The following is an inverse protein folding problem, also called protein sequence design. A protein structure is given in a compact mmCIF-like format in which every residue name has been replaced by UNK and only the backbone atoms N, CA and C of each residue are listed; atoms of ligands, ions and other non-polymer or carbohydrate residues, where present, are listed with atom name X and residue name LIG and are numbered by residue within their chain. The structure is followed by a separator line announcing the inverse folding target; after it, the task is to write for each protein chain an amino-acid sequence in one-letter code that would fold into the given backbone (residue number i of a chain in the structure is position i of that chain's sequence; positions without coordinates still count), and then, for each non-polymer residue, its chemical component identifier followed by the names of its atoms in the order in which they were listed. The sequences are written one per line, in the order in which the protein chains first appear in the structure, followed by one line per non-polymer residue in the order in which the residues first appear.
data_IF_017164375186
#
_entry.id   IF_017164375186
#
_cell.length_a   1.000
_cell.length_b   1.000
_cell.length_c   1.000
_cell.angle_alpha   90.00
_cell.angle_beta   90.00
_cell.angle_gamma   90.00
#
_symmetry.space_group_name_H-M   'P 1'
#
loop_
_entity.id
_entity.type
_entity.pdbx_description
1 polymer ?
#
# COMPACT_ATOMS: atom_id res chain seq x y z
N UNK A 1 15.17 -17.88 7.15
CA UNK A 1 15.63 -16.92 5.92
C UNK A 1 17.09 -16.61 6.21
N UNK A 2 18.03 -17.16 4.95
CA UNK A 2 19.11 -16.29 5.08
C UNK A 2 19.01 -14.88 5.38
N UNK A 3 19.52 -14.29 6.20
CA UNK A 3 19.37 -12.53 6.36
C UNK A 3 20.01 -11.53 4.63
N UNK A 4 21.07 -12.48 4.11
CA UNK A 4 22.04 -11.69 2.97
C UNK A 4 20.39 -12.19 1.89
N UNK A 5 19.90 -13.23 1.88
CA UNK A 5 18.93 -13.14 0.54
C UNK A 5 17.64 -12.24 0.91
N UNK A 6 17.55 -11.69 1.87
CA UNK A 6 16.65 -10.56 2.26
C UNK A 6 17.04 -9.36 2.25
N UNK A 7 17.92 -8.99 2.36
CA UNK A 7 18.70 -7.61 2.21
C UNK A 7 19.12 -7.65 0.80
N UNK A 8 19.13 -8.26 0.13
CA UNK A 8 19.60 -8.15 -1.40
C UNK A 8 18.25 -8.20 -2.32
N UNK A 9 17.40 -8.57 -2.25
CA UNK A 9 16.45 -8.64 -2.21
C UNK A 9 15.40 -7.19 -2.41
N UNK A 10 15.63 -6.43 -0.96
CA UNK A 10 14.94 -5.03 -0.60
C UNK A 10 16.21 -4.08 -1.27
N UNK A 11 17.72 -4.59 -1.17
CA UNK A 11 18.64 -3.57 -2.18
C UNK A 11 18.24 -3.70 -3.82
N UNK A 12 17.62 -5.11 -4.52
CA UNK A 12 16.87 -4.93 -5.42
C UNK A 12 15.89 -4.30 -6.09
N UNK A 13 15.02 -4.50 -4.88
CA UNK A 13 13.98 -3.21 -5.26
C UNK A 13 14.31 -2.19 -5.29
N UNK A 14 14.66 -1.31 -3.99
CA UNK A 14 15.04 -0.15 -4.02
C UNK A 14 15.98 0.34 -5.17
N UNK A 15 16.80 -0.36 -5.72
CA UNK A 15 17.50 -0.01 -7.31
C UNK A 15 16.82 -0.24 -8.71
N UNK A 16 16.10 -1.10 -8.91
CA UNK A 16 14.57 -1.16 -9.66
C UNK A 16 13.76 0.15 -9.69
N UNK A 17 13.19 0.34 -8.16
CA UNK A 17 12.35 1.43 -7.89
C UNK A 17 13.14 2.62 -8.20
N UNK A 18 14.51 2.85 -8.04
CA UNK A 18 15.20 4.06 -8.43
C UNK A 18 15.50 4.01 -9.81
N UNK A 19 15.60 3.00 -10.65
CA UNK A 19 15.72 3.22 -11.83
C UNK A 19 14.13 3.63 -12.87
N UNK A 20 13.64 2.75 -12.49
CA UNK A 20 12.31 3.24 -12.57
C UNK A 20 11.28 4.43 -12.99
N UNK A 21 11.65 5.10 -11.37
CA UNK A 21 11.06 6.73 -10.81
C UNK A 21 12.05 7.61 -11.47
N UNK A 22 13.19 7.28 -12.09
CA UNK A 22 14.11 7.81 -13.60
C UNK A 22 13.20 8.11 -15.10
N UNK A 23 13.19 6.91 -15.34
CA UNK A 23 12.19 7.33 -16.65
C UNK A 23 10.74 7.14 -16.24
N UNK A 24 10.12 6.80 -15.60
CA UNK A 24 8.70 7.26 -15.67
C UNK A 24 8.82 8.93 -15.29
N UNK A 25 9.96 9.40 -14.92
CA UNK A 25 9.83 10.73 -14.63
C UNK A 25 9.88 11.49 -16.37
N UNK A 26 10.87 11.24 -17.27
CA UNK A 26 11.15 11.59 -18.05
C UNK A 26 9.46 11.32 -18.96
N UNK A 27 8.80 9.82 -18.96
CA UNK A 27 7.71 9.87 -20.03
C UNK A 27 6.38 10.85 -19.03
N UNK A 28 6.21 10.73 -17.99
CA UNK A 28 5.30 11.54 -17.30
C UNK A 28 5.26 12.91 -18.00
N UNK A 29 6.67 13.42 -18.09
CA UNK A 29 6.79 15.31 -18.85
C UNK A 29 6.19 15.01 -19.83
N UNK A 30 6.32 14.41 -20.51
CA UNK A 30 5.86 14.12 -22.44
C UNK A 30 4.63 13.49 -22.18
N UNK A 31 3.66 13.02 -21.54
CA UNK A 31 2.36 12.60 -21.66
C UNK A 31 1.58 13.48 -20.71
N UNK A 32 1.77 15.03 -20.02
CA UNK A 32 1.84 15.87 -19.37
C UNK A 32 1.22 15.46 -17.43
N UNK A 33 1.81 14.18 -17.36
CA UNK A 33 1.93 13.77 -15.87
C UNK A 33 2.27 14.50 -14.90
N UNK A 34 2.18 15.76 -14.68
CA UNK A 34 3.04 16.61 -14.13
C UNK A 34 1.79 17.55 -13.27
N UNK A 35 2.67 18.15 -12.13
CA UNK A 35 2.07 18.84 -11.07
C UNK A 35 2.42 20.68 -11.14
N UNK A 36 0.84 21.56 -12.16
CA UNK A 36 1.45 22.04 -12.86
C UNK A 36 1.12 23.91 -11.55
N UNK A 37 2.05 24.80 -11.01
CA UNK A 37 1.69 25.83 -10.11
C UNK A 37 0.90 26.57 -11.04
N UNK A 38 -0.58 26.45 -10.13
CA UNK A 38 -1.41 27.42 -10.68
C UNK A 38 -1.31 29.01 -9.43
N UNK A 39 -1.68 29.95 -10.08
CA UNK A 39 -1.36 31.24 -9.08
C UNK A 39 -1.69 31.20 -7.54
N UNK A 40 -1.81 30.14 -6.77
CA UNK A 40 -1.78 30.00 -5.47
C UNK A 40 -0.39 29.05 -4.43
N UNK A 41 0.11 28.53 -5.60
CA UNK A 41 1.51 27.61 -5.22
C UNK A 41 2.77 28.52 -5.41
N UNK A 42 3.68 28.25 -4.80
CA UNK A 42 5.26 28.92 -4.32
C UNK A 42 6.06 27.66 -5.09
N UNK A 43 5.83 27.41 -6.18
CA UNK A 43 6.81 26.55 -6.71
C UNK A 43 7.04 27.08 -8.27
N UNK A 44 8.11 27.18 -8.84
CA UNK A 44 8.42 27.53 -10.62
C UNK A 44 8.80 26.11 -11.08
N UNK A 45 8.03 25.62 -11.26
CA UNK A 45 8.41 24.27 -12.43
C UNK A 45 7.03 22.79 -12.43
N UNK A 46 7.15 22.23 -13.72
CA UNK A 46 6.83 21.10 -13.74
C UNK A 46 7.11 20.48 -12.98
N UNK A 47 6.31 19.72 -11.60
CA UNK A 47 6.79 18.58 -11.14
C UNK A 47 6.12 17.21 -11.20
N UNK A 48 7.04 16.20 -11.54
CA UNK A 48 6.45 15.13 -11.87
C UNK A 48 5.51 13.81 -11.47
N UNK A 49 4.13 13.63 -11.35
CA UNK A 49 3.40 12.66 -10.29
C UNK A 49 3.67 11.51 -10.70
N UNK A 50 4.82 10.68 -10.39
CA UNK A 50 5.45 9.42 -10.59
C UNK A 50 5.45 8.45 -9.27
N UNK A 51 5.64 9.15 -8.31
CA UNK A 51 6.30 7.94 -7.19
C UNK A 51 5.14 7.17 -6.90
N UNK A 52 3.82 7.49 -6.94
CA UNK A 52 3.15 5.89 -6.81
C UNK A 52 3.07 5.05 -7.79
N UNK A 53 3.10 5.07 -9.46
CA UNK A 53 3.44 4.24 -10.61
C UNK A 53 4.71 3.49 -9.90
N UNK A 54 6.01 4.35 -9.64
CA UNK A 54 7.44 4.03 -9.53
C UNK A 54 6.77 2.82 -8.14
N UNK A 55 6.42 3.09 -6.93
CA UNK A 55 6.38 2.53 -6.10
C UNK A 55 5.58 0.64 -6.49
N UNK A 56 4.23 1.19 -7.26
CA UNK A 56 3.72 -0.10 -7.45
C UNK A 56 4.67 -1.11 -8.26
N UNK A 57 5.57 -0.77 -9.69
CA UNK A 57 6.10 -0.89 -10.01
C UNK A 57 7.49 -1.88 -9.54
N UNK A 58 7.96 -1.05 -8.08
CA UNK A 58 9.07 -1.65 -7.14
C UNK A 58 7.93 -2.76 -6.50
N UNK A 59 7.03 -2.89 -6.29
CA UNK A 59 6.11 -4.38 -5.67
C UNK A 59 5.58 -5.05 -6.51
N UNK A 60 5.03 -5.12 -7.95
CA UNK A 60 5.02 -5.91 -8.93
C UNK A 60 6.57 -6.81 -9.22
N UNK A 61 7.61 -5.99 -9.53
CA UNK A 61 9.09 -6.46 -9.36
C UNK A 61 9.74 -7.34 -7.64
N UNK A 62 9.27 -6.83 -6.68
CA UNK A 62 9.28 -8.10 -5.64
C UNK A 62 8.47 -9.11 -6.08
N UNK A 63 7.29 -9.23 -6.16
CA UNK A 63 7.11 -10.11 -6.16
C UNK A 63 6.99 -11.33 -7.25
N UNK A 64 7.52 -10.82 -8.29
CA UNK A 64 8.31 -11.46 -9.29
C UNK A 64 9.74 -12.23 -9.16
N UNK A 65 10.35 -11.55 -8.10
CA UNK A 65 12.06 -11.98 -7.52
C UNK A 65 11.38 -12.80 -6.62
N UNK A 66 10.29 -12.93 -5.92
CA UNK A 66 10.47 -13.42 -4.50
C UNK A 66 9.59 -14.42 -4.57
N UNK A 67 9.88 -15.77 -4.01
CA UNK A 67 9.29 -16.66 -3.93
C UNK A 67 8.24 -16.96 -2.76
N UNK A 68 8.38 -15.75 -1.81
CA UNK A 68 7.35 -15.87 -0.54
C UNK A 68 5.72 -16.56 -1.14
N UNK A 69 5.43 -17.27 -0.43
CA UNK A 69 3.84 -17.35 -0.55
C UNK A 69 3.39 -16.17 0.61
N UNK A 70 2.37 -15.21 -0.32
CA UNK A 70 1.92 -14.45 0.22
C UNK A 70 0.21 -14.17 -0.83
N UNK A 71 -0.53 -14.65 0.54
CA UNK A 71 -1.90 -14.87 0.35
C UNK A 71 -2.66 -13.68 -0.30
N UNK A 72 -3.68 -14.14 -1.71
CA UNK A 72 -4.57 -13.07 -2.26
C UNK A 72 -3.59 -12.39 -3.42
N UNK A 73 -1.95 -12.73 -3.67
CA UNK A 73 -1.32 -11.72 -4.14
C UNK A 73 -1.94 -11.16 -5.26
N UNK A 74 -2.13 -12.15 -6.55
CA UNK A 74 -2.73 -11.98 -7.77
C UNK A 74 -4.24 -10.76 -7.50
N UNK A 75 -5.36 -11.27 -6.98
CA UNK A 75 -5.95 -10.31 -6.38
C UNK A 75 -5.09 -8.88 -6.03
N UNK A 76 -4.68 -8.66 -4.61
CA UNK A 76 -3.96 -7.28 -4.11
C UNK A 76 -3.40 -7.06 -5.85
N UNK A 77 -2.74 -7.05 -6.40
CA UNK A 77 -2.04 -6.49 -7.30
C UNK A 77 -2.96 -6.01 -8.86
N UNK A 78 -3.90 -6.85 -8.83
CA UNK A 78 -4.89 -6.34 -9.76
C UNK A 78 -5.82 -5.07 -9.29
N UNK A 79 -6.24 -5.40 -8.26
CA UNK A 79 -7.25 -3.89 -6.78
C UNK A 79 -6.39 -2.80 -7.07
N UNK A 80 -4.77 -3.18 -6.38
CA UNK A 80 -3.78 -1.99 -6.26
C UNK A 80 -3.23 -1.17 -8.02
N UNK A 81 -3.32 -2.23 -8.96
CA UNK A 81 -3.06 -1.59 -10.34
C UNK A 81 -4.35 -0.88 -10.85
N UNK A 82 -5.49 -0.98 -10.51
CA UNK A 82 -6.41 -0.35 -10.91
C UNK A 82 -6.66 0.78 -9.93
N UNK A 83 -6.34 1.19 -8.90
CA UNK A 83 -6.28 2.09 -7.60
C UNK A 83 -5.25 2.69 -8.00
N UNK A 84 -4.01 2.57 -8.74
CA UNK A 84 -2.76 3.66 -9.23
C UNK A 84 -3.51 4.06 -10.30
N UNK A 85 -3.76 2.90 -11.37
CA UNK A 85 -4.70 3.84 -12.82
C UNK A 85 -5.48 4.46 -12.56
N UNK A 86 -6.32 4.55 -11.91
CA UNK A 86 -7.45 5.48 -11.41
C UNK A 86 -6.99 6.84 -10.98
N UNK A 87 -5.98 7.10 -9.97
CA UNK A 87 -5.24 7.52 -9.20
C UNK A 87 -4.52 8.54 -10.54
N UNK A 88 -3.53 7.65 -11.23
CA UNK A 88 -2.89 8.34 -12.28
C UNK A 88 -3.28 9.27 -13.09
N UNK A 89 -4.51 8.93 -13.49
CA UNK A 89 -5.96 9.25 -14.50
C UNK A 89 -6.64 10.50 -13.67
N UNK A 90 -6.50 10.43 -12.53
CA UNK A 90 -6.88 11.88 -11.40
C UNK A 90 -5.77 12.80 -11.43
N UNK A 91 -4.28 12.24 -11.11
CA UNK A 91 -3.35 12.81 -11.27
C UNK A 91 -3.70 14.28 -12.95
N UNK A 92 -4.03 13.27 -13.81
CA UNK A 92 -3.92 14.24 -15.01
C UNK A 92 -5.33 14.77 -15.60
N UNK A 93 -6.65 14.24 -15.37
CA UNK A 93 -7.49 14.56 -15.65
C UNK A 93 -8.86 15.46 -14.40
N UNK A 94 -8.32 15.28 -13.21
CA UNK A 94 -9.04 16.03 -11.89
C UNK A 94 -10.30 15.25 -12.06
N UNK A 95 -10.05 13.71 -12.02
CA UNK A 95 -11.35 12.90 -11.62
C UNK A 95 -12.14 13.35 -10.32
N UNK A 96 -13.68 13.46 -10.64
CA UNK A 96 -14.65 13.98 -9.21
C UNK A 96 -14.12 12.55 -8.21
N UNK A 97 -14.84 13.20 -7.63
CA UNK A 97 -14.82 12.66 -5.87
C UNK A 97 -15.28 11.38 -5.97
N UNK A 98 -16.61 11.73 -6.43
CA UNK A 98 -17.60 10.25 -6.47
C UNK A 98 -17.00 9.24 -7.34
N UNK A 99 -16.13 9.48 -8.44
CA UNK A 99 -16.13 8.11 -9.22
C UNK A 99 -14.84 7.65 -8.19
N UNK A 100 -13.92 8.21 -7.53
CA UNK A 100 -12.81 7.60 -6.63
C UNK A 100 -13.95 6.86 -5.70
N UNK A 101 -14.41 7.13 -4.97
CA UNK A 101 -15.41 6.60 -4.24
C UNK A 101 -15.69 5.54 -4.53
N UNK A 102 -16.39 5.15 -5.83
CA UNK A 102 -16.88 4.30 -6.27
C UNK A 102 -16.13 3.26 -6.41
N UNK A 103 -14.92 3.70 -7.20
CA UNK A 103 -13.91 3.09 -7.54
C UNK A 103 -13.56 2.36 -6.05
N UNK A 104 -13.10 3.28 -5.09
CA UNK A 104 -12.78 2.71 -4.12
C UNK A 104 -13.67 1.71 -2.92
N UNK A 105 -14.85 1.62 -3.23
CA UNK A 105 -15.83 0.93 -3.04
C UNK A 105 -15.83 -0.28 -3.74
N UNK A 106 -15.92 -0.11 -4.46
CA UNK A 106 -15.62 -1.70 -6.02
C UNK A 106 -14.50 -2.28 -5.09
N UNK A 107 -13.45 -1.90 -5.37
CA UNK A 107 -12.03 -2.25 -4.61
C UNK A 107 -12.33 -3.11 -3.26
N UNK A 108 -12.96 -2.54 -2.57
CA UNK A 108 -13.48 -3.11 -1.40
C UNK A 108 -14.44 -4.07 -1.34
N UNK A 109 -15.40 -4.05 -1.90
CA UNK A 109 -16.22 -5.15 -2.48
C UNK A 109 -15.37 -6.29 -2.74
N UNK A 110 -15.09 -6.33 -4.15
CA UNK A 110 -13.92 -7.31 -4.46
C UNK A 110 -12.90 -7.89 -3.54
N UNK A 111 -12.47 -7.04 -2.59
CA UNK A 111 -11.54 -7.75 -1.35
C UNK A 111 -12.29 -8.60 -0.41
N UNK A 112 -13.20 -8.12 0.16
CA UNK A 112 -14.11 -8.69 0.86
C UNK A 112 -14.73 -9.76 0.41
N UNK A 113 -15.24 -10.09 -0.89
CA UNK A 113 -15.76 -11.22 -1.61
C UNK A 113 -15.02 -12.00 -1.87
N UNK A 114 -13.94 -11.80 -2.60
CA UNK A 114 -12.88 -12.69 -3.27
C UNK A 114 -11.93 -13.09 -2.14
N UNK A 115 -11.23 -11.95 -1.66
CA UNK A 115 -10.28 -12.63 -0.39
C UNK A 115 -10.83 -12.92 0.68
N UNK A 116 -12.00 -12.96 1.06
CA UNK A 116 -12.98 -12.72 2.19
C UNK A 116 -12.38 -11.90 3.36
N UNK A 117 -11.34 -11.09 2.95
CA UNK A 117 -10.99 -10.20 3.79
C UNK A 117 -12.03 -9.17 4.65
N UNK A 118 -12.32 -9.46 5.69
CA UNK A 118 -13.81 -8.41 5.83
C UNK A 118 -13.44 -8.00 7.86
N UNK A 119 -13.79 -7.50 8.27
CA UNK A 119 -13.47 -7.24 9.99
C UNK A 119 -14.52 -8.23 10.08
N UNK A 120 -14.91 -9.32 10.96
CA UNK A 120 -15.46 -10.27 11.42
C UNK A 120 -15.75 -9.72 12.94
N UNK A 121 -14.36 -9.62 13.64
CA UNK A 121 -14.21 -9.30 14.84
C UNK A 121 -13.37 -8.50 15.15
N UNK A 122 -13.77 -7.38 15.97
CA UNK A 122 -12.79 -6.38 16.54
C UNK A 122 -11.41 -7.16 17.83
N UNK A 123 -11.97 -8.48 18.21
CA UNK A 123 -11.27 -9.19 19.32
C UNK A 123 -11.52 -8.57 20.89
N UNK A 124 -10.35 -8.90 21.97
CA UNK A 124 -10.89 -8.38 22.82
C UNK A 124 -10.54 -6.91 23.50
N UNK A 125 -10.74 -5.75 22.68
CA UNK A 125 -11.28 -4.38 22.95
C UNK A 125 -11.39 -4.22 24.37
N UNK A 126 -12.38 -4.49 24.95
CA UNK A 126 -12.88 -4.30 25.78
C UNK A 126 -12.73 -5.92 26.96
N UNK A 127 -11.73 -5.98 27.52
CA UNK A 127 -11.72 -6.86 28.19
C UNK A 127 -11.76 -8.59 27.25
N UNK A 128 -11.91 -9.73 28.66
CA UNK A 128 -11.98 -11.23 27.97
C UNK A 128 -13.30 -11.40 27.05
N UNK A 129 -14.23 -10.25 26.64
CA UNK A 129 -14.99 -10.53 25.49
C UNK A 129 -14.67 -9.95 24.25
N UNK A 130 -14.81 -11.04 23.08
CA UNK A 130 -14.74 -11.01 21.98
C UNK A 130 -15.69 -9.83 21.49
N UNK A 131 -15.47 -8.99 20.78
CA UNK A 131 -16.75 -8.47 20.20
C UNK A 131 -16.59 -8.65 18.59
N UNK A 132 -17.41 -9.70 18.70
CA UNK A 132 -18.21 -9.84 17.10
C UNK A 132 -18.94 -9.14 16.17
N UNK A 133 -18.56 -8.45 14.93
CA UNK A 133 -19.03 -7.40 14.35
C UNK A 133 -20.54 -8.06 13.57
N UNK A 134 -20.55 -9.65 13.15
CA UNK A 134 -21.54 -10.15 12.43
C UNK A 134 -21.63 -9.42 10.52
N UNK A 135 -22.49 -9.11 10.38
CA UNK A 135 -22.96 -8.43 8.94
C UNK A 135 -22.58 -7.36 9.10
N UNK A 136 -22.67 -6.34 10.22
CA UNK A 136 -22.25 -4.50 10.54
C UNK A 136 -20.54 -4.49 10.04
N UNK A 137 -19.76 -5.67 10.01
CA UNK A 137 -18.40 -6.12 9.72
C UNK A 137 -18.10 -5.89 7.93
N UNK A 138 -18.94 -5.93 7.37
CA UNK A 138 -19.14 -5.32 5.64
C UNK A 138 -18.62 -3.93 5.45
N UNK A 139 -19.96 -3.56 6.43
CA UNK A 139 -20.05 -1.72 6.18
C UNK A 139 -18.94 -1.25 7.20
N UNK A 140 -18.46 -1.80 8.17
CA UNK A 140 -17.14 -1.14 9.19
C UNK A 140 -16.00 -1.38 8.13
N UNK A 141 -16.28 -2.50 7.00
CA UNK A 141 -14.18 -2.64 6.86
C UNK A 141 -14.72 -2.19 5.06
N UNK A 142 -15.97 -1.64 4.72
CA UNK A 142 -15.99 -0.71 3.87
C UNK A 142 -15.93 0.54 3.71
N UNK A 143 -16.10 0.91 5.33
CA UNK A 143 -15.81 2.03 5.78
C UNK A 143 -14.33 2.15 6.54
N UNK A 144 -13.85 1.09 6.89
CA UNK A 144 -12.47 1.51 6.93
C UNK A 144 -11.04 1.66 5.44
N UNK A 145 -11.61 0.94 4.44
CA UNK A 145 -11.07 0.60 3.23
C UNK A 145 -10.62 2.40 2.84
N UNK A 146 -11.76 2.71 2.70
CA UNK A 146 -12.35 4.08 2.02
C UNK A 146 -11.54 5.04 2.95
N UNK A 147 -11.97 5.17 4.03
CA UNK A 147 -10.76 6.10 5.46
C UNK A 147 -9.68 5.88 4.97
N UNK A 148 -9.28 5.04 5.52
CA UNK A 148 -7.66 4.39 5.18
C UNK A 148 -7.21 5.14 4.14
N UNK A 149 -7.47 5.12 2.77
CA UNK A 149 -6.77 5.40 1.82
C UNK A 149 -7.45 6.87 2.00
N UNK A 150 -8.49 7.71 1.90
CA UNK A 150 -8.55 9.25 1.71
C UNK A 150 -7.68 9.82 2.90
N UNK A 151 -7.14 9.17 4.37
CA UNK A 151 -6.68 9.42 5.30
C UNK A 151 -5.14 9.91 4.59
N UNK A 152 -4.35 8.83 3.86
CA UNK A 152 -3.11 8.82 3.31
C UNK A 152 -3.40 9.63 2.09
N UNK A 153 -4.28 10.12 1.14
CA UNK A 153 -4.59 11.38 0.37
C UNK A 153 -4.14 12.76 0.76
N UNK A 154 -4.87 12.74 2.40
CA UNK A 154 -4.98 14.16 2.90
C UNK A 154 -3.34 14.24 3.36
N UNK A 155 -2.83 12.97 3.58
CA UNK A 155 -1.26 13.81 4.38
C UNK A 155 -0.59 13.76 2.93
N UNK A 156 -0.74 13.74 2.27
CA UNK A 156 0.09 13.75 0.71
C UNK A 156 -0.10 15.20 0.15
N UNK A 157 0.38 15.93 1.21
CA UNK A 157 -0.12 17.49 0.65
C UNK A 157 1.19 18.29 1.09
N UNK A 158 2.67 17.56 1.76
CA UNK A 158 3.47 17.98 2.47
C UNK A 158 4.48 17.31 2.11
N UNK A 159 5.68 17.91 1.30
CA UNK A 159 7.08 17.24 0.88
C UNK A 159 7.84 16.66 2.11
N UNK A 160 7.95 14.92 1.87
CA UNK A 160 8.71 14.25 2.31
C UNK A 160 7.36 13.29 3.59
N UNK A 161 6.50 14.01 3.90
CA UNK A 161 5.46 13.69 4.87
C UNK A 161 4.59 12.34 5.05
N UNK A 162 4.03 11.94 3.41
CA UNK A 162 3.62 10.65 3.34
C UNK A 162 4.36 9.47 3.19
N UNK A 163 5.57 9.97 2.38
CA UNK A 163 7.09 8.77 2.63
C UNK A 163 7.21 8.47 3.73
N UNK A 164 7.66 9.37 4.87
CA UNK A 164 8.09 9.11 6.47
C UNK A 164 7.08 8.48 6.92
N UNK A 165 5.90 8.92 6.97
CA UNK A 165 4.83 8.67 8.17
C UNK A 165 4.45 6.78 6.94
N UNK A 166 4.71 6.70 6.18
CA UNK A 166 3.90 5.30 5.33
C UNK A 166 5.29 4.40 5.84
N UNK A 167 6.74 4.99 5.82
CA UNK A 167 7.75 3.93 5.95
C UNK A 167 7.96 3.58 7.46
N UNK A 168 7.48 4.57 8.28
CA UNK A 168 7.36 4.55 9.72
C UNK A 168 6.07 3.14 9.97
N UNK A 169 4.94 3.43 9.03
CA UNK A 169 3.79 2.50 9.42
C UNK A 169 4.50 1.51 9.17
N UNK A 170 4.86 1.20 7.94
CA UNK A 170 5.67 -0.36 7.45
C UNK A 170 6.31 -0.91 8.33
N UNK A 171 7.57 0.06 8.86
CA UNK A 171 8.31 -0.20 9.50
C UNK A 171 7.97 -1.05 11.12
N UNK A 172 7.35 -0.23 11.54
CA UNK A 172 6.12 -0.77 12.66
C UNK A 172 5.37 -2.07 12.79
N UNK A 173 5.09 -2.34 11.33
CA UNK A 173 4.03 -3.28 11.16
C UNK A 173 4.81 -4.64 10.93
N UNK A 174 5.83 -4.24 10.00
CA UNK A 174 6.95 -5.35 9.38
C UNK A 174 7.61 -5.66 10.73
N UNK A 175 8.19 -5.27 11.84
CA UNK A 175 8.86 -5.74 12.87
C UNK A 175 7.71 -6.75 13.82
N UNK A 176 6.49 -6.36 13.85
CA UNK A 176 5.40 -6.90 14.73
C UNK A 176 5.21 -8.43 13.95
N UNK A 177 4.84 -8.77 13.11
CA UNK A 177 4.79 -9.91 11.75
C UNK A 177 5.97 -10.35 11.59
N UNK A 178 7.57 -9.82 11.80
CA UNK A 178 8.53 -10.41 12.06
C UNK A 178 8.93 -11.43 13.37
N UNK A 179 8.09 -10.83 14.10
CA UNK A 179 8.35 -11.40 15.73
C UNK A 179 7.15 -12.21 15.76
N UNK A 180 5.84 -12.24 15.23
CA UNK A 180 4.81 -13.26 15.06
C UNK A 180 5.36 -14.26 14.44
N UNK A 181 6.25 -14.30 13.55
CA UNK A 181 6.98 -15.33 12.65
C UNK A 181 6.23 -15.21 11.20
N UNK A 182 5.47 -14.14 10.82
CA UNK A 182 4.53 -14.17 9.77
C UNK A 182 5.80 -13.49 8.90
N UNK A 183 6.65 -13.59 8.56
CA UNK A 183 8.33 -13.43 7.67
C UNK A 183 7.81 -12.95 6.54
N UNK A 184 6.42 -13.87 6.05
CA UNK A 184 6.37 -13.38 4.28
C UNK A 184 5.29 -11.95 4.39
N UNK A 185 4.95 -11.52 5.35
CA UNK A 185 3.69 -10.09 5.56
C UNK A 185 5.14 -9.39 5.74
N UNK A 186 6.03 -9.58 7.05
CA UNK A 186 7.02 -8.68 7.08
C UNK A 186 7.76 -8.29 5.74
N UNK A 187 8.47 -9.04 5.42
CA UNK A 187 9.13 -8.99 4.04
C UNK A 187 8.25 -7.88 3.00
N UNK A 188 6.91 -7.89 2.93
CA UNK A 188 6.12 -7.32 1.60
C UNK A 188 6.29 -5.47 2.86
N UNK A 189 5.73 -5.70 3.70
CA UNK A 189 6.49 -4.45 4.53
C UNK A 189 7.43 -3.72 4.50
N UNK A 190 8.66 -4.30 4.78
CA UNK A 190 10.32 -3.87 4.20
C UNK A 190 10.12 -3.82 2.64
N UNK A 191 9.23 -4.51 1.76
CA UNK A 191 9.86 -4.51 0.51
C UNK A 191 8.98 -2.98 0.13
N UNK A 192 7.87 -2.83 0.77
CA UNK A 192 7.23 -1.08 0.58
C UNK A 192 7.96 -0.09 1.14
N UNK A 193 8.57 -0.43 1.93
CA UNK A 193 10.05 0.95 2.53
C UNK A 193 11.11 0.99 1.25
N UNK A 194 11.50 -0.27 0.77
CA UNK A 194 12.55 -0.05 0.11
C UNK A 194 12.17 0.51 -1.39
N UNK A 195 10.76 0.34 -1.56
CA UNK A 195 10.23 0.96 -2.86
C UNK A 195 9.78 2.63 -2.96
N UNK A 196 9.66 2.85 -1.63
CA UNK A 196 9.06 4.39 -0.83
C UNK A 196 10.20 5.40 -1.10
N UNK A 197 11.67 4.58 -0.56
CA UNK A 197 12.76 5.30 -0.29
C UNK A 197 13.43 6.05 -2.06
N UNK A 198 13.50 5.79 -2.72
CA UNK A 198 13.83 6.47 -3.61
C UNK A 198 12.90 7.35 -4.27
N UNK A 199 11.72 7.63 -3.72
CA UNK A 199 10.23 8.58 -3.85
C UNK A 199 10.90 10.08 -2.99
N UNK A 200 11.01 9.50 -1.86
CA UNK A 200 11.25 10.27 -0.48
C UNK A 200 12.61 11.17 -0.45
N UNK A 201 14.18 10.25 -1.38
CA UNK A 201 14.89 11.12 -1.73
C UNK A 201 14.88 12.47 -2.90
N UNK A 202 14.17 11.90 -3.53
CA UNK A 202 13.81 12.92 -4.94
C UNK A 202 12.86 14.06 -4.29
N UNK A 203 11.87 13.44 -3.85
CA UNK A 203 10.57 14.27 -3.23
C UNK A 203 11.36 15.56 -2.04
N UNK A 204 12.04 14.90 -1.59
CA UNK A 204 12.86 16.03 -0.49
C UNK A 204 14.18 16.75 -1.33
N UNK A 205 14.23 16.31 -2.22
CA UNK A 205 15.33 17.28 -2.89
C UNK A 205 16.80 16.87 -2.84
N UNK A 206 17.03 15.73 -2.38
CA UNK A 206 18.48 14.96 -2.45
C UNK A 206 19.23 14.67 -3.26
N UNK A 207 18.75 14.77 -4.59
CA UNK A 207 19.92 14.33 -5.85
C UNK A 207 19.53 15.97 -6.53
N UNK A 208 18.97 17.15 -5.67
CA UNK A 208 19.10 18.48 -6.30
C UNK A 208 17.52 18.50 -7.20
N UNK A 209 16.73 19.77 -6.37
CA UNK A 209 15.64 20.23 -6.93
C UNK A 209 14.87 19.83 -8.62
N UNK A 210 16.10 19.55 -9.09
CA UNK A 210 15.43 19.18 -11.15
C UNK A 210 15.10 18.11 -10.97
N UNK A 211 15.10 17.37 -9.98
CA UNK A 211 14.61 16.02 -10.09
C UNK A 211 13.72 15.68 -8.73
N UNK A 212 13.15 16.52 -8.45
CA UNK A 212 12.23 16.29 -7.66
C UNK A 212 10.58 15.71 -8.52
N UNK A 213 10.15 14.92 -7.45
CA UNK A 213 8.57 14.14 -8.08
C UNK A 213 7.66 13.90 -6.85
N UNK A 214 6.45 13.93 -6.86
CA UNK A 214 5.32 13.69 -6.75
C UNK A 214 5.40 12.87 -6.25
N UNK A 215 4.35 12.50 -5.27
CA UNK A 215 3.76 10.89 -5.24
C UNK A 215 2.51 10.95 -6.05
N UNK A 216 1.86 11.80 -6.12
CA UNK A 216 0.69 12.12 -6.52
C UNK A 216 -0.51 11.14 -5.97
N UNK A 217 -2.39 11.24 -6.49
CA UNK A 217 -2.89 10.32 -5.82
C UNK A 217 -3.15 8.82 -6.31
N UNK A 218 -1.94 8.56 -6.97
CA UNK A 218 -1.66 7.11 -7.61
C UNK A 218 -1.20 6.48 -6.53
N UNK A 219 0.17 7.29 -5.89
CA UNK A 219 0.80 6.39 -4.60
C UNK A 219 0.49 6.64 -3.79
N UNK A 220 -0.62 7.93 -3.44
CA UNK A 220 -1.11 8.11 -1.76
C UNK A 220 -2.54 7.21 -1.55
N UNK A 221 -3.26 6.51 -2.92
CA UNK A 221 -4.37 4.87 -2.54
C UNK A 221 -3.28 4.11 -2.29
N UNK A 222 -2.36 4.17 -3.44
CA UNK A 222 -1.89 2.61 -2.99
C UNK A 222 -1.41 2.55 -1.94
N UNK A 223 -0.77 3.31 -1.26
CA UNK A 223 -0.20 3.27 0.02
C UNK A 223 -1.38 2.93 1.19
N UNK A 224 -2.44 3.53 1.08
CA UNK A 224 -3.40 3.50 1.77
C UNK A 224 -3.92 2.45 1.80
N UNK A 225 -4.53 1.77 0.66
CA UNK A 225 -5.35 0.54 0.34
C UNK A 225 -3.98 -0.89 0.97
N UNK A 226 -2.67 -0.40 0.52
CA UNK A 226 -1.82 -1.32 0.87
C UNK A 226 -1.88 -1.92 2.26
N UNK A 227 -1.86 -1.09 3.59
CA UNK A 227 -2.02 -0.66 4.66
C UNK A 227 -2.85 -1.40 5.20
N UNK A 228 -4.14 -0.75 4.72
CA UNK A 228 -5.62 -1.84 5.04
C UNK A 228 -5.67 -2.77 4.69
N UNK A 229 -4.88 -3.71 3.36
CA UNK A 229 -4.84 -4.62 2.94
C UNK A 229 -4.19 -5.85 4.03
N UNK A 230 -3.12 -5.16 4.55
CA UNK A 230 -2.27 -5.88 5.55
C UNK A 230 -2.85 -6.02 6.85
N UNK A 231 -3.57 -5.05 6.91
CA UNK A 231 -4.11 -4.73 8.56
C UNK A 231 -5.27 -6.07 8.57
N UNK A 232 -5.99 -6.33 7.43
CA UNK A 232 -7.10 -6.88 6.77
C UNK A 232 -6.42 -8.75 7.05
N UNK A 233 -5.76 -8.77 6.68
CA UNK A 233 -4.44 -9.94 6.20
C UNK A 233 -4.46 -11.02 7.50
N UNK A 234 -3.55 -9.84 8.37
CA UNK A 234 -3.16 -9.88 9.67
C UNK A 234 -3.76 -10.06 10.43
N UNK A 235 -4.93 -9.46 10.47
CA UNK A 235 -6.24 -9.93 11.80
C UNK A 235 -6.74 -10.70 11.53
N UNK A 236 -7.60 -10.70 10.29
CA UNK A 236 -8.62 -11.77 9.81
C UNK A 236 -8.25 -12.64 8.92
N UNK A 237 -7.24 -12.90 8.43
CA UNK A 237 -6.72 -13.68 7.46
C UNK A 237 -6.55 -15.54 8.25
N UNK A 238 -6.03 -15.35 9.06
CA UNK A 238 -5.71 -16.71 10.28
C UNK A 238 -7.29 -17.22 10.46
N UNK A 239 -8.63 -16.55 10.66
CA UNK A 239 -9.56 -16.64 11.05
C UNK A 239 -10.57 -17.65 10.29
N UNK A 240 -10.19 -17.27 8.70
CA UNK A 240 -9.98 -17.73 7.24
C UNK A 240 -9.59 -19.30 7.35
N UNK A 241 -8.87 -19.04 7.82
CA UNK A 241 -7.65 -20.15 7.45
C UNK A 241 -7.95 -21.26 8.60
N UNK A 242 -8.48 -20.84 10.00
CA UNK A 242 -8.97 -21.87 10.96
C UNK A 242 -10.33 -22.52 10.50
N UNK A 243 -11.58 -21.80 9.58
CA UNK A 243 -12.29 -22.17 9.19
C UNK A 243 -12.06 -23.32 7.49
N UNK A 244 -11.13 -23.67 7.63
CA UNK A 244 -10.73 -24.52 6.56
C UNK A 244 -9.71 -25.73 6.87
N UNK A 245 -9.69 -25.44 7.98
CA UNK A 245 -9.00 -26.85 8.87
C UNK A 245 -10.19 -27.32 9.99
N UNK A 246 -10.23 -28.23 9.91
CA UNK A 246 -11.48 -29.09 10.62
C UNK A 246 -10.63 -29.31 12.38
N UNK A 247 -11.49 -28.48 13.08
CA UNK A 247 -10.47 -28.57 14.69
C UNK A 247 -11.13 -30.23 14.61
N UNK A 248 -9.86 -30.93 14.00
CA UNK A 248 -9.15 -31.89 14.68
C UNK A 248 -7.76 -32.24 14.93
N UNK A 249 -7.55 -31.97 16.24
CA UNK A 249 -6.20 -32.31 16.98
C UNK A 249 -6.16 -30.85 17.91
N UNK A 250 -6.52 -30.03 18.80
CA UNK A 250 -6.38 -29.27 19.96
C UNK A 250 -7.25 -30.18 20.76
N UNK A 251 -6.86 -31.25 21.38
CA UNK A 251 -7.12 -31.58 22.77
C UNK A 251 -6.07 -32.80 23.24
N UNK A 252 -4.78 -32.48 22.49
CA UNK A 252 -3.46 -33.58 23.14
C UNK A 252 -2.12 -32.12 23.29
N UNK A 253 -2.12 -31.73 24.41
CA UNK A 253 -1.04 -31.11 24.89
C UNK A 253 -1.83 -30.56 26.16
N UNK A 254 -1.87 -31.37 27.57
CA UNK A 254 -1.22 -30.96 28.27
C UNK A 254 -0.04 -30.52 28.89
#
# INVERSE_FOLDING_TARGET
MKLLTALSELISIFLFTTIFIFLARKVAIKIGLVDKPNFRKRHQGVIPLVGGISVFAGICFMFGLSDYYIPHLSLYLICAGVLVFVGAMDDRFDISVKIRAVVQAVIAVVMMVIAKLHLGSLGYIFGPWELVLGPFGYFLTLFAVWAAINAFNMVDGIDGLLGGLSSVSFAAMGLILWFDGQTSLAMWCFAMIAAILPYIMLNLGILGRRYKVFMGDAGSTLIGFTVIWLLLETTQGKLTLSARLPRYGLSLFH
#
